data_IF_513632182659
#
_entry.id   IF_513632182659
#
_cell.length_a   1.000
_cell.length_b   1.000
_cell.length_c   1.000
_cell.angle_alpha   90.00
_cell.angle_beta   90.00
_cell.angle_gamma   90.00
#
_symmetry.space_group_name_H-M   'P 1'
#
loop_
_entity.id
_entity.type
_entity.pdbx_description
1 polymer ?
#
# COMPACT_ATOMS: atom_id res chain seq x y z
N UNK A 1 84.03 1.66 27.38
CA UNK A 1 82.37 1.48 26.48
C UNK A 1 81.98 0.52 26.81
N UNK A 2 80.68 1.15 27.59
CA UNK A 2 80.04 0.35 28.62
C UNK A 2 78.57 -0.65 27.88
N UNK A 3 78.77 -1.78 27.23
CA UNK A 3 77.60 -2.31 26.62
C UNK A 3 76.76 -3.11 27.87
N UNK A 4 75.20 -2.10 27.78
CA UNK A 4 74.23 -2.68 28.07
C UNK A 4 73.56 -3.90 27.50
N UNK A 5 73.15 -4.52 28.34
CA UNK A 5 73.16 -5.96 27.62
C UNK A 5 71.23 -5.86 28.35
N UNK A 6 70.56 -5.47 27.11
CA UNK A 6 69.40 -5.62 27.11
C UNK A 6 68.48 -7.08 27.26
N UNK A 7 67.27 -7.14 28.23
CA UNK A 7 67.15 -8.87 28.73
C UNK A 7 66.44 -8.87 27.43
N UNK A 8 66.15 -9.75 26.82
CA UNK A 8 65.20 -10.80 25.97
C UNK A 8 63.76 -10.42 26.02
N UNK A 9 62.97 -9.52 25.33
CA UNK A 9 61.47 -9.65 25.37
C UNK A 9 61.19 -10.90 25.31
N UNK A 10 60.61 -11.56 25.78
CA UNK A 10 59.43 -12.62 26.27
C UNK A 10 57.98 -12.08 25.13
N UNK A 11 58.11 -13.35 24.01
CA UNK A 11 56.96 -12.84 23.57
C UNK A 11 55.46 -13.54 23.89
N UNK A 12 54.55 -12.72 24.88
CA UNK A 12 53.79 -13.38 25.40
C UNK A 12 52.88 -14.33 24.11
N UNK A 13 52.51 -15.35 24.67
CA UNK A 13 51.55 -16.18 23.20
C UNK A 13 50.08 -15.42 23.57
N UNK A 14 49.74 -15.05 22.11
CA UNK A 14 48.31 -14.29 22.31
C UNK A 14 47.27 -15.18 22.57
N UNK A 15 46.10 -15.06 23.32
CA UNK A 15 45.68 -15.79 23.90
C UNK A 15 44.40 -16.07 22.35
N UNK A 16 43.89 -17.13 22.28
CA UNK A 16 43.25 -17.92 21.33
C UNK A 16 41.74 -17.00 21.94
N UNK A 17 41.26 -16.18 21.41
CA UNK A 17 39.56 -15.08 21.33
C UNK A 17 38.51 -16.40 21.23
N UNK A 18 37.62 -16.87 22.64
CA UNK A 18 36.86 -17.78 22.21
C UNK A 18 35.85 -17.87 20.88
N UNK A 19 35.64 -18.61 20.54
CA UNK A 19 34.74 -18.63 19.15
C UNK A 19 33.36 -18.78 20.09
N UNK A 20 32.67 -18.71 19.04
CA UNK A 20 31.28 -18.79 19.22
C UNK A 20 30.86 -20.42 18.92
N UNK A 21 29.75 -20.64 19.81
CA UNK A 21 29.79 -21.89 19.49
C UNK A 21 28.34 -22.44 18.61
N UNK A 22 28.15 -23.65 17.67
CA UNK A 22 27.04 -24.51 17.02
C UNK A 22 25.70 -24.02 17.80
N UNK A 23 25.51 -24.38 19.16
CA UNK A 23 24.55 -24.36 19.75
C UNK A 23 23.89 -22.69 19.92
N UNK A 24 25.36 -22.01 20.38
CA UNK A 24 24.61 -20.76 20.83
C UNK A 24 24.08 -19.81 19.30
N UNK A 25 24.62 -20.54 18.30
CA UNK A 25 24.29 -19.87 16.83
C UNK A 25 22.67 -20.03 16.84
N UNK A 26 22.45 -21.79 17.02
CA UNK A 26 21.32 -22.10 16.79
C UNK A 26 19.83 -21.61 17.62
N UNK A 27 20.02 -21.08 19.53
CA UNK A 27 19.40 -20.47 19.95
C UNK A 27 18.98 -19.39 19.55
N UNK A 28 20.04 -18.44 18.39
CA UNK A 28 20.18 -17.10 18.40
C UNK A 28 19.22 -17.31 16.95
N UNK A 29 19.48 -18.23 15.84
CA UNK A 29 18.90 -18.49 14.87
C UNK A 29 16.95 -18.67 15.26
N UNK A 30 16.79 -19.42 15.74
CA UNK A 30 15.65 -19.94 16.58
C UNK A 30 14.92 -18.69 17.66
N UNK A 31 15.87 -17.53 17.79
CA UNK A 31 14.59 -16.69 18.47
C UNK A 31 14.52 -15.44 17.70
N UNK A 32 15.04 -15.44 16.09
CA UNK A 32 15.36 -14.56 15.20
C UNK A 32 14.10 -15.37 14.94
N UNK A 33 13.58 -16.19 14.46
CA UNK A 33 12.72 -16.77 13.74
C UNK A 33 11.36 -16.21 14.42
N UNK A 34 11.50 -16.47 15.28
CA UNK A 34 10.75 -16.32 16.14
C UNK A 34 9.79 -15.00 16.30
N UNK A 35 10.53 -13.89 16.48
CA UNK A 35 10.26 -12.60 15.94
C UNK A 35 10.05 -11.74 14.56
N UNK A 36 10.32 -12.60 13.74
CA UNK A 36 10.42 -12.39 12.43
C UNK A 36 9.01 -12.76 11.91
N UNK A 37 8.46 -13.96 12.49
CA UNK A 37 7.03 -14.20 12.36
C UNK A 37 6.14 -13.27 12.83
N UNK A 38 6.25 -12.38 13.81
CA UNK A 38 5.34 -11.58 14.10
C UNK A 38 5.21 -9.93 13.41
N UNK A 39 6.97 -9.93 13.67
CA UNK A 39 7.21 -8.62 12.66
C UNK A 39 6.99 -8.25 11.70
N UNK A 40 7.52 -9.39 10.60
CA UNK A 40 7.25 -9.34 9.27
C UNK A 40 5.89 -9.04 8.48
N UNK A 41 4.74 -9.75 9.44
CA UNK A 41 3.40 -9.13 8.95
C UNK A 41 2.76 -7.75 9.66
N UNK A 42 3.17 -7.69 10.55
CA UNK A 42 2.71 -6.28 11.03
C UNK A 42 3.58 -5.23 9.73
N UNK A 43 5.10 -5.45 9.90
CA UNK A 43 5.76 -4.07 9.06
C UNK A 43 4.75 -4.15 7.62
N UNK A 44 4.22 -5.12 7.01
CA UNK A 44 3.58 -5.16 5.83
C UNK A 44 2.14 -4.82 6.03
N UNK A 45 1.44 -4.71 6.71
CA UNK A 45 0.84 -4.20 7.20
C UNK A 45 0.81 -2.13 7.55
N UNK A 46 1.81 -1.82 8.06
CA UNK A 46 2.08 -0.83 8.26
C UNK A 46 2.60 0.04 7.10
N UNK A 47 3.06 -0.45 6.36
CA UNK A 47 3.73 0.22 4.73
C UNK A 47 2.66 -0.44 4.16
N UNK A 48 1.00 -0.76 3.89
CA UNK A 48 0.17 -1.05 3.68
C UNK A 48 -0.26 0.25 3.83
N UNK A 49 -0.82 0.50 5.35
CA UNK A 49 -1.43 1.76 5.75
C UNK A 49 -0.77 2.93 5.33
N UNK A 50 0.20 3.41 5.21
CA UNK A 50 1.18 4.31 4.21
C UNK A 50 1.00 4.50 2.87
N UNK A 51 0.13 3.08 2.39
CA UNK A 51 -0.06 3.23 0.92
C UNK A 51 -1.45 3.65 0.51
N UNK A 52 -2.16 3.80 1.41
CA UNK A 52 -3.68 3.40 1.18
C UNK A 52 -4.49 5.29 0.94
N UNK A 53 -3.41 6.25 1.78
CA UNK A 53 -4.09 7.34 1.19
C UNK A 53 -3.91 8.35 -0.24
N UNK A 54 -3.05 7.27 -1.17
CA UNK A 54 -3.07 7.48 -2.04
C UNK A 54 -4.13 7.40 -2.95
N UNK A 55 -4.70 6.29 -2.47
CA UNK A 55 -6.41 5.81 -3.37
C UNK A 55 -7.20 7.05 -2.78
N UNK A 56 -6.99 7.02 -1.50
CA UNK A 56 -8.10 8.02 -0.92
C UNK A 56 -8.46 9.18 -1.49
N UNK A 57 -7.15 9.64 -1.51
CA UNK A 57 -7.11 11.53 -2.03
C UNK A 57 -7.74 11.56 -3.75
N UNK A 58 -7.09 10.38 -4.52
CA UNK A 58 -7.45 10.31 -5.96
C UNK A 58 -8.72 10.12 -5.97
N UNK A 59 -9.59 9.21 -5.12
CA UNK A 59 -10.71 8.88 -5.36
C UNK A 59 -11.69 10.46 -5.12
N UNK A 60 -11.27 10.90 -3.92
CA UNK A 60 -12.13 12.28 -3.34
C UNK A 60 -12.05 12.73 -4.20
N UNK A 61 -10.89 12.84 -5.05
CA UNK A 61 -10.43 14.16 -6.11
C UNK A 61 -11.18 14.16 -7.54
N UNK A 62 -11.26 13.13 -7.76
CA UNK A 62 -12.18 12.12 -9.04
C UNK A 62 -13.67 13.11 -8.51
N UNK A 63 -14.20 12.47 -7.59
CA UNK A 63 -15.52 12.81 -7.58
C UNK A 63 -16.01 13.97 -7.57
N UNK A 64 -14.57 14.45 -7.06
CA UNK A 64 -14.96 16.69 -6.89
C UNK A 64 -15.41 16.80 -9.08
N UNK A 65 -14.31 16.24 -9.81
CA UNK A 65 -14.20 16.46 -10.94
C UNK A 65 -15.42 15.84 -11.24
N UNK A 66 -15.96 14.71 -10.70
CA UNK A 66 -17.66 14.43 -11.85
C UNK A 66 -18.54 14.96 -11.22
N UNK A 67 -18.95 15.28 -9.67
CA UNK A 67 -19.56 16.74 -9.56
C UNK A 67 -19.18 18.12 -10.39
N UNK A 68 -18.47 18.36 -11.19
CA UNK A 68 -18.12 19.53 -11.62
C UNK A 68 -18.61 19.12 -13.06
N UNK A 69 -18.22 18.16 -13.19
CA UNK A 69 -18.63 17.56 -14.96
C UNK A 69 -20.35 17.20 -14.69
N UNK A 70 -20.67 16.82 -13.68
CA UNK A 70 -22.68 17.25 -13.40
C UNK A 70 -23.25 18.23 -13.80
N UNK A 71 -22.32 19.28 -12.92
CA UNK A 71 -22.92 21.00 -13.04
C UNK A 71 -22.48 21.55 -14.65
N UNK A 72 -21.98 21.20 -15.13
CA UNK A 72 -21.76 21.26 -16.49
C UNK A 72 -22.49 20.74 -17.51
N UNK A 73 -22.71 19.27 -17.61
CA UNK A 73 -23.57 18.35 -18.52
C UNK A 73 -24.52 17.78 -17.95
N UNK A 74 -25.27 17.94 -16.78
CA UNK A 74 -26.41 17.02 -15.88
C UNK A 74 -26.62 15.79 -16.00
N UNK A 75 -25.33 14.84 -16.18
CA UNK A 75 -25.32 13.14 -16.63
C UNK A 75 -23.89 13.26 -16.16
N UNK A 76 -23.76 12.12 -15.78
CA UNK A 76 -22.05 11.60 -15.54
C UNK A 76 -21.50 11.27 -15.94
N UNK A 77 -21.77 11.20 -17.43
CA UNK A 77 -20.88 10.08 -18.84
C UNK A 77 -21.98 9.94 -19.78
N UNK A 78 -21.58 8.91 -20.62
CA UNK A 78 -22.38 8.39 -22.00
C UNK A 78 -21.87 6.95 -21.77
N UNK A 79 -23.03 6.02 -21.96
CA UNK A 79 -23.04 4.64 -21.84
C UNK A 79 -22.72 4.31 -20.47
N UNK A 80 -21.79 3.29 -20.15
CA UNK A 80 -20.94 2.86 -19.06
C UNK A 80 -19.71 3.86 -18.59
N UNK A 81 -19.35 4.47 -19.74
CA UNK A 81 -18.29 5.01 -19.04
C UNK A 81 -18.57 6.73 -18.76
N UNK A 82 -17.35 7.26 -17.59
CA UNK A 82 -17.65 8.32 -16.96
C UNK A 82 -16.89 9.80 -17.97
N UNK A 83 -17.99 10.69 -17.58
CA UNK A 83 -17.31 11.93 -18.25
C UNK A 83 -17.23 11.81 -19.91
N UNK A 84 -17.41 10.73 -20.51
CA UNK A 84 -16.91 10.43 -22.03
C UNK A 84 -17.99 10.78 -22.46
N UNK A 85 -18.13 12.49 -23.19
CA UNK A 85 -18.62 13.23 -23.62
C UNK A 85 -17.86 13.92 -24.98
N UNK A 86 -18.32 13.77 -25.91
CA UNK A 86 -17.61 13.88 -28.01
C UNK A 86 -16.89 15.85 -27.31
N UNK A 87 -17.44 16.79 -26.41
CA UNK A 87 -17.75 17.84 -26.33
C UNK A 87 -16.69 18.04 -24.73
N UNK A 88 -16.36 17.14 -24.10
CA UNK A 88 -15.36 16.67 -22.86
C UNK A 88 -14.59 15.78 -22.85
N UNK A 89 -13.93 15.57 -23.75
CA UNK A 89 -12.76 14.65 -23.07
C UNK A 89 -12.02 14.63 -22.37
N UNK A 90 -11.70 15.73 -22.21
CA UNK A 90 -10.69 16.36 -20.89
C UNK A 90 -11.27 15.59 -19.61
N UNK A 91 -11.92 15.38 -19.16
CA UNK A 91 -12.73 14.86 -18.01
C UNK A 91 -12.47 13.50 -17.51
N UNK A 92 -12.33 12.67 -18.70
CA UNK A 92 -12.79 11.62 -18.60
C UNK A 92 -10.72 10.59 -18.19
N UNK A 93 -10.21 11.75 -17.92
CA UNK A 93 -8.69 11.10 -17.43
C UNK A 93 -8.62 10.69 -15.77
N UNK A 94 -9.04 9.58 -15.68
CA UNK A 94 -8.53 8.70 -14.40
C UNK A 94 -7.25 8.27 -14.13
N UNK A 95 -6.40 9.13 -14.25
CA UNK A 95 -5.04 8.95 -14.31
C UNK A 95 -4.97 7.71 -13.06
N UNK A 96 -3.72 6.70 -13.56
CA UNK A 96 -3.59 6.28 -12.52
C UNK A 96 -2.15 6.57 -11.61
N UNK A 97 -1.89 6.45 -10.63
CA UNK A 97 -0.68 5.96 -9.76
C UNK A 97 0.44 5.37 -10.12
N UNK A 98 1.31 5.53 -8.93
CA UNK A 98 2.06 4.33 -8.89
C UNK A 98 1.77 3.30 -8.48
N UNK A 99 0.80 3.19 -7.70
CA UNK A 99 0.35 1.99 -6.97
C UNK A 99 -1.20 1.36 -7.01
N UNK A 100 -1.86 2.56 -8.10
CA UNK A 100 -3.72 2.32 -7.70
C UNK A 100 -4.00 2.45 -9.01
N UNK A 101 -4.81 1.82 -10.20
CA UNK A 101 -5.38 2.14 -11.31
C UNK A 101 -6.98 2.74 -11.01
N UNK A 102 -7.09 3.48 -11.75
CA UNK A 102 -9.01 3.93 -11.42
C UNK A 102 -9.84 3.71 -12.76
N UNK A 103 -10.84 3.52 -12.78
CA UNK A 103 -11.78 2.92 -13.07
C UNK A 103 -13.08 3.71 -13.18
N UNK A 104 -13.83 4.77 -13.85
CA UNK A 104 -15.01 4.72 -13.39
C UNK A 104 -16.19 4.66 -14.48
N UNK A 105 -17.29 3.85 -13.72
CA UNK A 105 -18.22 3.14 -14.16
C UNK A 105 -19.89 3.73 -14.07
N UNK A 106 -20.40 4.05 -14.97
CA UNK A 106 -22.02 4.48 -14.65
C UNK A 106 -22.57 3.33 -14.64
N UNK A 107 -23.69 3.17 -13.39
CA UNK A 107 -24.29 2.36 -12.87
C UNK A 107 -25.79 2.00 -12.63
N UNK A 108 -25.76 3.30 -13.94
CA UNK A 108 -27.55 3.31 -14.04
C UNK A 108 -27.94 3.50 -15.48
N UNK A 109 -28.76 3.28 -16.22
CA UNK A 109 -29.32 3.82 -17.30
C UNK A 109 -29.83 4.85 -17.66
N UNK A 110 -29.77 5.91 -16.54
CA UNK A 110 -30.36 7.53 -16.78
C UNK A 110 -28.94 8.19 -16.75
N UNK A 111 -27.94 7.25 -16.49
CA UNK A 111 -26.50 7.96 -16.44
C UNK A 111 -26.10 9.46 -15.17
N UNK A 112 -27.30 9.07 -13.94
CA UNK A 112 -27.21 9.55 -12.99
C UNK A 112 -26.44 9.19 -11.78
N UNK A 113 -25.91 8.37 -11.79
CA UNK A 113 -25.08 7.08 -11.01
C UNK A 113 -24.02 6.35 -11.88
N UNK A 114 -23.10 6.54 -10.58
CA UNK A 114 -21.30 6.13 -11.14
C UNK A 114 -21.00 5.49 -10.12
N UNK A 115 -19.90 4.51 -9.89
CA UNK A 115 -18.73 4.03 -9.24
C UNK A 115 -17.74 4.30 -9.80
N UNK A 116 -16.50 5.35 -8.82
CA UNK A 116 -14.96 5.19 -9.29
C UNK A 116 -14.57 4.21 -8.46
N UNK A 117 -14.02 3.02 -8.88
CA UNK A 117 -12.67 2.05 -8.39
C UNK A 117 -11.25 2.30 -8.31
N UNK A 118 -10.92 2.22 -7.35
CA UNK A 118 -9.26 2.25 -7.66
C UNK A 118 -9.16 0.64 -7.11
N UNK A 119 -7.95 0.29 -8.07
CA UNK A 119 -7.34 -0.88 -7.77
C UNK A 119 -6.03 -0.83 -7.28
N UNK A 120 -5.12 -1.91 -6.39
CA UNK A 120 -3.84 -1.72 -5.83
C UNK A 120 -3.17 -2.33 -6.74
N UNK A 121 -2.38 -2.09 -7.49
CA UNK A 121 -1.33 -2.59 -8.73
C UNK A 121 0.01 -3.29 -8.20
N UNK A 122 0.36 -2.53 -7.16
CA UNK A 122 2.09 -2.18 -6.94
C UNK A 122 1.92 -2.01 -5.32
N UNK A 123 3.03 -2.72 -4.57
CA UNK A 123 3.69 -2.69 -3.58
C UNK A 123 2.45 -3.62 -2.53
N UNK A 124 2.43 -3.18 -1.35
CA UNK A 124 1.85 -3.91 -0.09
C UNK A 124 0.28 -3.86 -0.30
N UNK A 125 -0.01 -2.70 -1.01
CA UNK A 125 -2.29 -2.59 -1.43
C UNK A 125 -2.09 -3.36 -2.69
N UNK A 126 -1.73 -4.26 -3.39
CA UNK A 126 -2.09 -5.07 -4.82
C UNK A 126 -3.19 -5.79 -4.32
N UNK A 127 -3.67 -5.94 -5.25
CA UNK A 127 -5.17 -6.58 -5.60
C UNK A 127 -6.20 -6.00 -4.29
N UNK A 128 -5.70 -4.72 -3.32
CA UNK A 128 -7.12 -4.04 -3.01
C UNK A 128 -8.00 -3.37 -3.88
N UNK A 129 -9.55 -3.19 -3.53
CA UNK A 129 -9.87 -2.68 -4.18
C UNK A 129 -10.90 -1.57 -3.32
N UNK A 130 -10.97 -0.77 -3.86
CA UNK A 130 -11.81 0.65 -3.17
C UNK A 130 -12.45 1.50 -3.96
N UNK A 131 -13.73 2.08 -3.96
CA UNK A 131 -14.73 2.34 -4.50
C UNK A 131 -15.68 3.58 -3.76
N UNK A 132 -15.82 4.43 -4.60
CA UNK A 132 -16.71 5.23 -4.16
C UNK A 132 -17.85 6.02 -4.86
N UNK A 133 -19.11 6.08 -4.74
CA UNK A 133 -19.67 6.64 -5.80
C UNK A 133 -20.31 8.37 -5.52
N UNK A 134 -21.03 8.52 -6.53
CA UNK A 134 -21.99 9.93 -6.57
C UNK A 134 -22.52 10.36 -4.71
N UNK A 135 -23.25 9.37 -4.16
CA UNK A 135 -23.56 9.82 -3.11
C UNK A 135 -22.30 9.47 -1.63
N UNK A 136 -21.32 9.37 -1.98
CA UNK A 136 -20.29 9.41 -1.23
C UNK A 136 -20.10 8.17 -0.28
N UNK A 137 -20.80 7.28 -0.94
CA UNK A 137 -20.77 5.63 -0.07
C UNK A 137 -19.55 5.47 -0.79
N UNK A 138 -18.72 4.40 0.84
CA UNK A 138 -17.53 3.96 0.36
C UNK A 138 -17.63 2.95 0.16
N UNK A 139 -17.02 1.73 -0.52
CA UNK A 139 -16.67 0.78 -0.14
C UNK A 139 -15.57 -0.13 -0.32
N UNK A 140 -15.51 -1.17 0.27
CA UNK A 140 -13.82 -1.71 -0.26
C UNK A 140 -14.15 -3.33 -0.82
N UNK A 141 -14.14 -3.87 -1.79
CA UNK A 141 -14.24 -4.99 -2.04
C UNK A 141 -13.61 -5.97 -2.09
N UNK A 142 -11.90 -6.02 -2.02
CA UNK A 142 -10.82 -6.68 -2.20
C UNK A 142 -10.11 -5.99 -0.71
N UNK A 143 -9.79 -6.64 0.11
CA UNK A 143 -8.68 -6.18 1.33
C UNK A 143 -7.54 -7.26 1.90
N UNK A 144 -6.10 -7.09 1.49
CA UNK A 144 -5.36 -8.04 2.13
C UNK A 144 -5.93 -9.36 0.99
N UNK A 145 -6.06 -8.63 -0.05
CA UNK A 145 -6.05 -10.34 -0.96
C UNK A 145 -7.64 -11.50 -0.94
N UNK A 146 -8.22 -10.58 0.43
CA UNK A 146 -9.57 -11.28 0.61
C UNK A 146 -10.87 -10.37 -0.13
N UNK A 147 -11.71 -11.40 -0.70
CA UNK A 147 -13.25 -10.45 -0.84
C UNK A 147 -13.69 -10.25 -0.30
N UNK A 148 -14.46 -8.98 -0.14
CA UNK A 148 -14.94 -8.52 1.33
C UNK A 148 -15.92 -7.44 1.22
N UNK A 149 -16.92 -6.85 1.62
CA UNK A 149 -18.23 -6.39 0.98
C UNK A 149 -18.25 -5.42 2.76
N UNK A 150 -17.69 -4.47 2.73
CA UNK A 150 -17.49 -3.49 3.73
C UNK A 150 -18.25 -2.11 3.00
N UNK A 151 -18.90 -1.12 3.27
CA UNK A 151 -19.63 -0.33 3.35
C UNK A 151 -18.67 0.86 3.61
N UNK A 152 -17.42 1.24 3.83
CA UNK A 152 -16.18 1.81 4.37
C UNK A 152 -15.04 1.67 3.41
N UNK A 153 -14.20 2.53 3.41
CA UNK A 153 -13.02 2.17 2.72
C UNK A 153 -11.72 1.82 4.26
N UNK A 154 -11.82 0.12 3.95
CA UNK A 154 -11.08 -0.45 4.94
C UNK A 154 -9.36 -0.09 5.17
N UNK A 155 -8.87 0.29 6.53
CA UNK A 155 -7.68 0.32 6.85
C UNK A 155 -6.60 -0.44 7.81
N UNK A 156 -7.90 -1.29 8.63
CA UNK A 156 -7.13 -2.22 9.58
C UNK A 156 -7.42 -3.57 9.17
N UNK A 157 -8.94 -3.59 9.60
CA UNK A 157 -9.45 -4.79 9.87
C UNK A 157 -10.32 -4.67 8.47
N UNK A 158 -11.12 -6.27 8.61
CA UNK A 158 -12.13 -6.27 7.97
C UNK A 158 -13.62 -5.77 8.05
N UNK A 159 -13.74 -5.10 9.60
CA UNK A 159 -15.12 -4.64 9.45
C UNK A 159 -14.78 -3.06 9.35
N UNK A 160 -16.19 -1.89 9.08
CA UNK A 160 -16.22 -0.84 9.38
C UNK A 160 -16.45 -0.66 11.09
#
# INVERSE_FOLDING_TARGET
MKFSIFPPRRIAPVARAPGFTLIEMMIVVALIAILAAIALPSYNDYIRRGQQPEAFNALSDFRAKMEQYYQDNRKYGSGTTCANDATASSWNEFKATNRFSYVCTITDGAQQAYSISATGTSGQVKNDVYSIDQNGNRSTSKFKGATVSANCWLTRSSAC
#
